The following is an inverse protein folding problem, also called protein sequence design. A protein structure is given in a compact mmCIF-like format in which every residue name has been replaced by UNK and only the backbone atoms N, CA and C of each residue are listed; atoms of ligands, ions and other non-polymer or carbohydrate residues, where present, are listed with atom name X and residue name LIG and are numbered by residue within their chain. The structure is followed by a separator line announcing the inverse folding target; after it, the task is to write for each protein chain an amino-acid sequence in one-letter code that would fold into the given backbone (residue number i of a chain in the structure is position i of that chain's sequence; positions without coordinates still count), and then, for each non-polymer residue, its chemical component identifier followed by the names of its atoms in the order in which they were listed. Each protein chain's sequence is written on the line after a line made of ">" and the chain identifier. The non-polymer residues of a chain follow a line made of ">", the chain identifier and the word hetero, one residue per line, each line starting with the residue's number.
data_IF_164802821761
#
_entry.id   IF_164802821761
#
_cell.length_a   1.000
_cell.length_b   1.000
_cell.length_c   1.000
_cell.angle_alpha   90.00
_cell.angle_beta   90.00
_cell.angle_gamma   90.00
#
_symmetry.space_group_name_H-M   'P 1'
#
loop_
_entity.id
_entity.type
_entity.pdbx_description
1 polymer ?
#
# COMPACT_ATOMS: atom_id res chain seq x y z
N UNK A 1 43.80 -43.42 -66.65
CA UNK A 1 44.70 -43.39 -65.83
C UNK A 1 44.80 -41.67 -64.90
N UNK A 2 45.64 -41.88 -63.69
CA UNK A 2 45.19 -41.37 -62.52
C UNK A 2 44.12 -40.26 -62.53
N UNK A 3 44.09 -39.90 -60.96
CA UNK A 3 44.57 -40.09 -59.91
C UNK A 3 43.62 -39.79 -58.81
N UNK A 4 44.46 -40.76 -57.52
CA UNK A 4 43.91 -41.03 -55.89
C UNK A 4 43.89 -40.20 -55.46
N UNK A 5 42.72 -40.34 -54.27
CA UNK A 5 42.81 -39.65 -52.60
C UNK A 5 44.39 -39.48 -52.02
N UNK A 6 43.71 -37.66 -51.55
CA UNK A 6 43.68 -37.96 -50.40
C UNK A 6 43.80 -36.11 -50.00
N UNK A 7 43.28 -36.05 -48.81
CA UNK A 7 43.72 -34.96 -47.65
C UNK A 7 42.57 -34.95 -46.24
N UNK A 8 43.38 -35.12 -44.71
CA UNK A 8 42.57 -34.61 -44.09
C UNK A 8 42.85 -33.40 -43.69
N UNK A 9 41.95 -32.69 -43.02
CA UNK A 9 42.05 -31.43 -42.56
C UNK A 9 41.63 -30.40 -41.80
N UNK A 10 41.64 -30.37 -40.63
CA UNK A 10 40.97 -30.21 -39.17
C UNK A 10 40.30 -28.29 -40.05
N UNK A 11 38.99 -27.81 -39.35
CA UNK A 11 38.98 -26.54 -38.31
C UNK A 11 37.70 -26.15 -38.87
N UNK A 12 36.05 -26.28 -38.26
CA UNK A 12 35.56 -25.15 -37.65
C UNK A 12 35.52 -25.16 -36.26
N UNK A 13 35.80 -24.32 -35.44
CA UNK A 13 35.29 -24.43 -33.80
C UNK A 13 33.74 -24.21 -33.58
N UNK A 14 33.02 -25.06 -32.54
CA UNK A 14 32.00 -24.85 -32.30
C UNK A 14 32.05 -24.01 -30.76
N UNK A 15 31.94 -22.80 -30.90
CA UNK A 15 32.04 -22.30 -29.10
C UNK A 15 30.21 -22.56 -28.12
N UNK A 16 30.57 -23.33 -27.90
CA UNK A 16 29.46 -23.95 -27.47
C UNK A 16 29.23 -22.82 -26.13
N UNK A 17 27.58 -22.43 -26.56
CA UNK A 17 26.77 -21.12 -25.79
C UNK A 17 27.03 -21.78 -23.87
N UNK A 18 27.42 -20.53 -23.27
CA UNK A 18 27.57 -20.22 -21.97
C UNK A 18 26.22 -19.87 -21.89
N UNK A 19 25.13 -21.07 -21.29
CA UNK A 19 24.00 -20.82 -20.28
C UNK A 19 24.26 -20.00 -19.43
N UNK A 20 24.22 -18.39 -19.11
CA UNK A 20 24.11 -17.81 -18.64
C UNK A 20 22.37 -18.52 -17.49
N UNK A 21 23.15 -18.77 -16.72
CA UNK A 21 21.76 -18.61 -15.11
C UNK A 21 21.14 -17.43 -15.11
N UNK A 22 20.63 -16.85 -15.69
CA UNK A 22 19.81 -15.68 -14.75
C UNK A 22 19.18 -15.86 -14.02
N UNK A 23 20.04 -15.25 -12.95
CA UNK A 23 19.47 -15.26 -11.25
C UNK A 23 18.36 -14.18 -11.38
N UNK A 24 17.07 -14.87 -11.79
CA UNK A 24 15.94 -14.18 -11.01
C UNK A 24 15.97 -13.88 -9.98
N UNK A 25 16.52 -13.21 -8.95
CA UNK A 25 16.41 -12.88 -7.61
C UNK A 25 15.19 -12.24 -6.90
N UNK A 26 14.02 -12.28 -7.57
CA UNK A 26 12.81 -12.09 -6.82
C UNK A 26 12.46 -12.09 -5.41
N UNK A 27 13.26 -11.60 -4.79
CA UNK A 27 13.26 -11.71 -3.06
C UNK A 27 12.86 -10.17 -2.99
N UNK A 28 11.87 -10.15 -3.12
CA UNK A 28 10.81 -9.18 -2.76
C UNK A 28 11.05 -8.80 -1.33
N UNK A 29 11.12 -7.69 -0.83
CA UNK A 29 11.19 -6.84 0.24
C UNK A 29 10.65 -7.33 1.29
N UNK A 30 10.29 -8.93 1.92
CA UNK A 30 9.18 -8.87 2.78
C UNK A 30 9.71 -8.39 4.27
N UNK A 31 8.87 -8.17 5.09
CA UNK A 31 9.23 -6.94 6.22
C UNK A 31 9.91 -5.80 5.92
N UNK A 32 9.52 -5.16 5.26
CA UNK A 32 9.83 -3.71 4.97
C UNK A 32 9.06 -2.64 5.12
N UNK A 33 9.81 -1.49 5.29
CA UNK A 33 8.41 -0.17 5.17
C UNK A 33 8.70 0.28 3.63
N UNK A 34 7.43 0.24 2.76
CA UNK A 34 7.13 0.59 1.71
C UNK A 34 6.43 2.04 1.75
N UNK A 35 6.56 2.41 0.50
CA UNK A 35 6.07 3.66 0.65
C UNK A 35 4.74 4.22 -0.59
N UNK A 36 4.17 4.82 0.51
CA UNK A 36 2.13 4.73 -0.48
C UNK A 36 1.99 6.33 -0.19
N UNK A 37 1.28 6.36 -0.94
CA UNK A 37 0.09 7.66 -1.22
C UNK A 37 -1.18 7.43 -0.73
N UNK A 38 -1.65 8.12 0.37
CA UNK A 38 -2.62 8.44 1.04
C UNK A 38 -3.56 9.46 0.73
N UNK A 39 -4.91 8.85 -0.19
CA UNK A 39 -5.60 10.18 -0.13
C UNK A 39 -6.72 10.12 1.09
N UNK A 40 -7.04 11.60 1.12
CA UNK A 40 -7.54 12.25 3.18
C UNK A 40 -8.37 13.03 2.14
N UNK A 41 -9.87 13.00 2.52
CA UNK A 41 -10.81 13.88 2.83
C UNK A 41 -10.93 14.91 3.16
N UNK A 42 -10.31 14.61 4.72
CA UNK A 42 -10.56 15.01 5.88
C UNK A 42 -9.90 15.09 7.38
N UNK A 43 -9.17 16.12 7.66
CA UNK A 43 -8.46 15.83 9.41
C UNK A 43 -9.08 16.78 10.26
N UNK A 44 -9.68 15.86 11.45
CA UNK A 44 -9.75 16.35 12.70
C UNK A 44 -9.56 15.26 13.76
N UNK A 45 -9.24 15.93 15.02
CA UNK A 45 -9.50 15.65 15.95
C UNK A 45 -10.81 15.17 17.00
N UNK A 46 -11.83 15.38 16.16
CA UNK A 46 -13.25 14.43 16.82
C UNK A 46 -13.63 13.78 15.82
N UNK A 47 -13.65 12.67 16.41
CA UNK A 47 -14.30 11.43 16.25
C UNK A 47 -15.60 11.32 15.01
N UNK A 48 -16.36 12.05 15.90
CA UNK A 48 -18.06 12.14 15.50
C UNK A 48 -18.07 12.86 14.06
N UNK A 49 -17.73 13.83 13.98
CA UNK A 49 -17.09 14.99 12.71
C UNK A 49 -16.52 14.09 11.92
N UNK A 50 -15.42 13.19 12.17
CA UNK A 50 -14.89 12.62 11.08
C UNK A 50 -15.57 11.11 10.74
N UNK A 51 -16.56 10.82 11.36
CA UNK A 51 -17.73 9.88 11.15
C UNK A 51 -18.69 10.09 10.47
N UNK A 52 -19.23 11.15 10.61
CA UNK A 52 -20.17 11.95 9.25
C UNK A 52 -19.82 12.60 7.84
N UNK A 53 -18.40 12.66 8.26
CA UNK A 53 -17.44 12.88 7.17
C UNK A 53 -17.98 11.71 5.95
N UNK A 54 -17.14 10.78 6.87
CA UNK A 54 -17.15 9.36 6.38
C UNK A 54 -18.31 8.53 5.55
N UNK A 55 -19.25 8.58 6.01
CA UNK A 55 -20.37 8.43 6.25
C UNK A 55 -20.86 9.44 4.18
N UNK A 56 -20.85 10.39 4.85
CA UNK A 56 -21.37 11.91 3.50
C UNK A 56 -20.21 11.09 2.21
N UNK A 57 -19.08 10.65 2.67
CA UNK A 57 -17.91 10.82 1.50
C UNK A 57 -18.35 9.64 1.07
N UNK A 58 -19.03 8.43 1.54
CA UNK A 58 -18.93 7.29 1.06
C UNK A 58 -20.29 7.40 -0.04
N UNK A 59 -21.25 7.48 0.24
CA UNK A 59 -22.48 8.19 -0.07
C UNK A 59 -22.21 8.73 -1.54
N UNK A 60 -21.47 10.37 -1.15
CA UNK A 60 -21.08 10.78 -2.23
C UNK A 60 -20.00 10.35 -3.33
N UNK A 61 -19.27 9.55 -3.73
CA UNK A 61 -18.61 8.85 -4.30
C UNK A 61 -18.87 7.92 -4.72
N UNK A 62 -20.04 6.82 -4.10
CA UNK A 62 -20.23 5.86 -4.45
C UNK A 62 -19.66 4.46 -3.61
N UNK A 63 -18.55 4.80 -2.82
CA UNK A 63 -17.74 4.21 -2.35
C UNK A 63 -17.84 3.29 -1.01
N UNK A 64 -17.47 1.87 -0.88
CA UNK A 64 -17.49 1.38 0.42
C UNK A 64 -17.27 2.02 1.30
N UNK A 65 -17.83 1.74 2.37
CA UNK A 65 -17.77 2.56 4.13
C UNK A 65 -17.13 1.24 4.41
N UNK A 66 -15.74 1.08 5.33
CA UNK A 66 -15.54 0.17 6.04
C UNK A 66 -14.56 0.29 7.13
N UNK A 67 -15.23 0.72 8.16
CA UNK A 67 -14.93 1.57 9.65
C UNK A 67 -13.79 0.23 10.31
N UNK A 68 -13.33 -0.72 9.76
CA UNK A 68 -12.98 -2.34 10.03
C UNK A 68 -13.21 -2.18 11.55
N UNK A 69 -14.22 -2.58 11.88
CA UNK A 69 -14.72 -2.40 13.46
C UNK A 69 -14.17 -1.38 14.53
N UNK A 70 -13.07 -0.54 14.32
CA UNK A 70 -12.70 0.48 14.58
C UNK A 70 -12.99 1.35 15.68
N UNK A 71 -12.31 1.54 17.02
CA UNK A 71 -13.58 2.35 18.11
C UNK A 71 -12.74 3.31 18.42
N UNK A 72 -13.30 4.80 18.53
CA UNK A 72 -12.44 5.37 19.44
C UNK A 72 -11.84 5.08 20.73
N UNK A 73 -10.44 5.14 21.14
CA UNK A 73 -10.00 4.44 22.26
C UNK A 73 -9.38 6.10 22.82
N UNK A 74 -9.05 6.09 24.40
CA UNK A 74 -8.78 7.41 24.93
C UNK A 74 -7.21 7.15 24.68
N UNK A 75 -6.49 8.10 24.41
CA UNK A 75 -4.77 8.22 24.31
C UNK A 75 -4.04 7.50 23.09
N UNK A 76 -4.47 6.54 22.50
CA UNK A 76 -3.97 5.83 21.11
C UNK A 76 -4.52 6.00 20.02
N UNK A 77 -6.29 7.07 19.78
CA UNK A 77 -7.08 7.44 18.99
C UNK A 77 -8.06 6.11 18.56
N UNK A 78 -7.45 5.26 18.19
CA UNK A 78 -8.37 4.62 17.52
C UNK A 78 -7.80 2.69 18.14
N UNK A 79 -8.78 2.03 18.35
CA UNK A 79 -8.61 0.69 18.66
C UNK A 79 -9.49 -0.54 18.19
N UNK A 80 -8.90 -2.00 17.83
CA UNK A 80 -9.71 -2.87 17.61
C UNK A 80 -10.45 -3.30 18.53
N UNK A 81 -10.95 -4.54 18.50
CA UNK A 81 -11.92 -5.35 19.89
C UNK A 81 -10.94 -5.76 20.61
N UNK A 82 -11.35 -6.22 21.97
CA UNK A 82 -10.35 -7.08 22.76
C UNK A 82 -10.15 -8.40 21.93
N UNK A 83 -10.96 -9.14 21.25
CA UNK A 83 -10.60 -10.00 20.49
C UNK A 83 -9.87 -10.27 20.05
N UNK A 84 -9.80 -9.42 18.49
CA UNK A 84 -8.73 -9.10 17.67
C UNK A 84 -7.90 -8.52 18.47
N UNK A 85 -7.49 -8.06 19.47
CA UNK A 85 -6.16 -7.63 20.43
C UNK A 85 -5.50 -8.98 21.43
N UNK A 86 -6.21 -9.70 21.16
CA UNK A 86 -5.76 -10.94 21.85
C UNK A 86 -4.36 -10.89 21.74
N UNK A 87 -3.58 -11.19 20.25
CA UNK A 87 -1.89 -11.60 20.27
C UNK A 87 -1.22 -10.34 20.59
N UNK A 88 -1.97 -8.95 20.42
CA UNK A 88 -1.00 -7.74 20.19
C UNK A 88 -1.08 -7.06 21.54
N UNK A 89 -2.07 -7.39 22.80
CA UNK A 89 -2.52 -6.55 23.70
C UNK A 89 -3.78 -5.75 23.67
N UNK A 90 -4.53 -5.72 24.62
CA UNK A 90 -5.17 -4.36 24.69
C UNK A 90 -5.33 -3.46 25.02
N UNK A 91 -5.12 -2.06 24.79
CA UNK A 91 -5.81 -1.78 23.40
C UNK A 91 -4.66 -2.36 22.52
N UNK A 92 -5.16 -2.46 21.01
CA UNK A 92 -3.98 -2.40 19.78
C UNK A 92 -4.88 -1.81 18.54
N UNK A 93 -4.48 -1.21 17.87
CA UNK A 93 -4.67 -0.91 16.56
C UNK A 93 -3.53 -1.05 15.49
N UNK A 94 -4.11 -1.31 14.48
CA UNK A 94 -3.18 -1.83 12.79
C UNK A 94 -3.48 -0.99 12.25
N UNK A 95 -2.52 -0.18 11.65
CA UNK A 95 -2.99 0.95 10.36
C UNK A 95 -3.51 0.45 9.28
N UNK A 96 -4.24 0.48 8.65
CA UNK A 96 -4.65 0.17 7.48
C UNK A 96 -3.54 0.16 5.96
N UNK A 97 -3.46 -0.42 5.49
CA UNK A 97 -2.10 -1.09 4.44
C UNK A 97 -1.27 -1.95 5.22
N UNK A 98 -0.93 -2.16 6.52
CA UNK A 98 -0.18 -2.79 7.10
C UNK A 98 -0.42 -4.15 7.44
N UNK A 99 0.95 -5.25 6.95
CA UNK A 99 1.02 -6.50 6.66
C UNK A 99 1.09 -6.70 5.14
N UNK A 100 0.19 -6.19 4.61
CA UNK A 100 0.02 -6.35 2.94
C UNK A 100 0.69 -5.59 2.07
N UNK A 101 0.84 -4.23 2.81
CA UNK A 101 1.13 -2.98 1.86
C UNK A 101 -0.04 -3.12 0.49
N UNK A 102 -1.24 -3.43 0.88
CA UNK A 102 -2.18 -3.40 -0.31
C UNK A 102 -3.06 -1.99 -0.54
N UNK A 103 -2.60 -1.74 -1.98
CA UNK A 103 -3.48 -0.82 -2.56
C UNK A 103 -5.12 -0.98 -2.36
N UNK A 104 -5.75 -0.28 -1.88
CA UNK A 104 -7.38 -0.15 -1.76
C UNK A 104 -7.80 1.26 -1.97
N UNK A 105 -9.17 0.88 -2.28
CA UNK A 105 -10.29 2.24 -2.87
C UNK A 105 -11.39 2.06 -1.70
N UNK A 106 -11.45 2.28 -0.68
CA UNK A 106 -12.88 2.76 0.29
C UNK A 106 -12.78 3.63 1.30
N UNK A 107 -13.36 4.18 1.68
CA UNK A 107 -14.03 5.44 2.82
C UNK A 107 -13.53 4.63 4.16
N UNK A 108 -12.31 4.99 5.07
CA UNK A 108 -12.16 4.58 6.06
C UNK A 108 -11.88 5.90 7.09
N UNK A 109 -11.81 5.39 8.53
CA UNK A 109 -11.47 6.76 9.66
C UNK A 109 -10.12 5.70 9.95
N UNK A 110 -9.20 6.51 9.63
CA UNK A 110 -7.85 6.11 10.72
C UNK A 110 -7.25 7.05 11.20
N UNK A 111 -6.26 6.75 12.36
CA UNK A 111 -5.64 7.50 13.55
C UNK A 111 -4.12 7.96 12.98
N UNK A 112 -3.82 9.32 12.57
CA UNK A 112 -2.85 10.00 12.30
C UNK A 112 -1.45 9.35 12.87
N UNK A 113 -1.29 9.21 14.27
CA UNK A 113 -0.38 8.66 14.49
C UNK A 113 0.41 7.44 14.02
N UNK A 114 -0.50 6.60 13.65
CA UNK A 114 0.36 5.24 12.79
C UNK A 114 1.06 5.57 11.73
N UNK A 115 0.89 6.91 11.28
CA UNK A 115 1.22 7.31 10.02
C UNK A 115 2.38 7.82 10.10
N UNK A 116 3.72 7.64 9.62
CA UNK A 116 4.90 8.19 9.26
C UNK A 116 4.96 9.72 8.53
N UNK A 117 5.32 10.34 9.20
CA UNK A 117 5.24 12.22 8.31
C UNK A 117 3.48 12.45 8.79
N UNK A 118 2.75 12.15 9.39
CA UNK A 118 1.66 12.76 9.28
C UNK A 118 1.63 13.51 10.36
N UNK A 119 0.78 14.47 11.21
CA UNK A 119 0.32 15.28 12.04
C UNK A 119 0.08 14.32 12.78
N UNK A 120 0.05 14.12 14.32
CA UNK A 120 -0.44 13.19 15.23
C UNK A 120 -1.50 13.92 15.75
N UNK A 121 -2.01 13.35 16.59
CA UNK A 121 -3.71 13.32 17.17
C UNK A 121 -4.83 13.60 15.97
N UNK A 122 -4.95 13.60 15.53
CA UNK A 122 -6.10 13.36 14.42
C UNK A 122 -6.79 12.17 13.67
N UNK A 123 -7.80 12.34 13.94
CA UNK A 123 -8.78 11.01 12.90
C UNK A 123 -8.73 11.52 11.37
N UNK A 124 -8.42 10.98 10.29
CA UNK A 124 -8.13 11.13 9.17
C UNK A 124 -9.42 10.48 8.34
N UNK A 125 -10.02 10.68 7.19
CA UNK A 125 -11.45 10.44 6.28
C UNK A 125 -10.13 9.97 5.58
N UNK A 126 -10.23 8.01 5.33
CA UNK A 126 -8.95 8.31 3.91
C UNK A 126 -9.63 7.63 2.78
N UNK A 127 -9.75 8.01 1.66
CA UNK A 127 -10.65 7.69 0.64
C UNK A 127 -9.62 6.67 -0.10
N UNK A 128 -8.35 6.31 -0.55
CA UNK A 128 -7.71 5.48 -1.59
C UNK A 128 -6.58 5.13 -0.83
N UNK A 129 -5.36 4.21 -0.99
CA UNK A 129 -4.19 4.04 -0.79
C UNK A 129 -3.45 3.29 -2.28
N UNK A 130 -2.41 4.32 -2.51
CA UNK A 130 -2.16 3.92 -3.75
C UNK A 130 -0.85 3.84 -3.82
N UNK A 131 0.67 3.61 -5.23
CA UNK A 131 1.57 3.31 -5.07
C UNK A 131 2.09 5.19 -5.38
N UNK A 132 2.80 5.80 -5.02
CA UNK A 132 3.66 6.91 -4.98
C UNK A 132 3.74 6.95 -6.42
N UNK A 133 2.94 8.37 -6.93
CA UNK A 133 3.03 8.96 -7.47
C UNK A 133 2.32 8.20 -9.18
N UNK A 134 1.96 7.56 -8.87
CA UNK A 134 0.96 6.64 -9.77
C UNK A 134 0.10 7.34 -10.41
N UNK A 135 -0.23 6.81 -11.70
CA UNK A 135 -1.07 7.30 -12.70
C UNK A 135 -2.72 7.17 -11.97
N UNK A 136 -3.00 6.05 -11.14
CA UNK A 136 -4.02 6.25 -10.19
C UNK A 136 -4.21 6.77 -9.20
N UNK A 137 -3.27 7.80 -8.06
CA UNK A 137 -3.15 8.61 -7.58
C UNK A 137 -3.87 9.90 -7.92
N UNK A 138 -3.20 10.00 -9.51
CA UNK A 138 -3.53 10.95 -10.37
C UNK A 138 -4.76 11.58 -10.39
N UNK A 139 -5.11 10.57 -11.08
CA UNK A 139 -6.80 10.10 -11.46
C UNK A 139 -8.01 10.24 -10.79
N UNK A 140 -7.54 9.24 -9.58
CA UNK A 140 -8.47 9.40 -8.22
C UNK A 140 -8.08 10.69 -7.39
N UNK A 141 -7.05 11.35 -7.25
CA UNK A 141 -7.40 12.59 -6.54
C UNK A 141 -7.93 13.65 -7.12
N UNK A 142 -7.76 13.42 -8.71
CA UNK A 142 -8.44 14.48 -9.96
C UNK A 142 -9.96 14.24 -9.65
N UNK A 143 -10.47 13.04 -9.70
CA UNK A 143 -12.30 12.91 -9.84
C UNK A 143 -12.50 13.23 -8.17
N UNK A 144 -11.84 13.29 -7.39
CA UNK A 144 -12.22 13.11 -5.85
C UNK A 144 -12.52 14.99 -5.45
N UNK A 145 -11.08 15.18 -6.12
CA UNK A 145 -11.54 17.29 -5.97
C UNK A 145 -12.47 17.47 -6.78
N UNK A 146 -13.50 17.18 -7.85
CA UNK A 146 -14.11 17.84 -8.17
C UNK A 146 -15.21 18.07 -6.90
N UNK A 147 -15.56 17.33 -6.37
CA UNK A 147 -16.24 17.05 -5.20
C UNK A 147 -16.18 17.16 -3.58
N UNK A 148 -14.66 17.30 -3.47
CA UNK A 148 -14.11 17.63 -2.13
C UNK A 148 -12.87 18.82 -2.67
N UNK A 149 -12.69 20.03 -2.81
CA UNK A 149 -11.83 20.41 -3.36
C UNK A 149 -10.45 20.46 -2.32
N UNK A 150 -10.52 20.21 -1.05
CA UNK A 150 -9.47 20.16 0.26
C UNK A 150 -9.29 18.98 0.40
N UNK A 151 -9.64 17.99 -0.58
CA UNK A 151 -8.57 16.33 -0.50
C UNK A 151 -7.61 16.50 -1.16
N UNK A 152 -6.77 16.28 -0.58
CA UNK A 152 -5.31 15.98 -0.83
C UNK A 152 -4.61 14.33 -0.35
N UNK A 153 -3.58 14.35 -1.64
CA UNK A 153 -2.56 13.09 -1.44
C UNK A 153 -1.14 13.22 -0.15
N UNK A 154 -1.06 12.38 1.00
CA UNK A 154 0.21 12.69 1.77
C UNK A 154 0.79 11.16 1.76
N UNK A 155 2.27 11.67 1.53
CA UNK A 155 2.56 9.88 1.86
C UNK A 155 3.59 9.68 2.43
N UNK A 156 3.11 8.24 3.31
CA UNK A 156 3.72 7.82 4.17
C UNK A 156 4.26 6.20 4.16
N UNK A 157 4.84 5.55 4.71
CA UNK A 157 5.31 4.45 4.43
C UNK A 157 4.25 3.14 5.24
N UNK A 158 4.05 2.58 4.65
CA UNK A 158 3.26 0.99 5.26
C UNK A 158 4.47 0.01 5.32
N UNK A 159 4.25 -0.83 6.10
CA UNK A 159 4.62 -2.19 6.63
C UNK A 159 4.44 -3.01 5.53
N UNK A 160 5.19 -4.03 4.81
CA UNK A 160 4.52 -5.21 4.01
C UNK A 160 5.82 -6.31 4.68
N UNK A 161 5.38 -7.22 5.51
CA UNK A 161 5.37 -8.36 6.26
C UNK A 161 4.43 -8.61 7.12
N UNK A 162 4.97 -10.20 7.71
CA UNK A 162 4.37 -10.48 9.15
C UNK A 162 4.38 -9.21 9.89
N UNK A 163 3.10 -9.20 10.67
CA UNK A 163 2.46 -8.42 11.85
C UNK A 163 2.54 -9.54 13.31
N UNK A 164 3.48 -9.21 14.04
CA UNK A 164 3.72 -9.75 14.77
C UNK A 164 4.14 -9.52 16.28
#
# INVERSE_FOLDING_TARGET
>A
MRLKTCFIGQIIGTLILLFGSVGVSAQDHYNTEVPKDIIILRSTNDYQAALTAAKQAASTLHKKLDLRGLKPKAKIGLSMSKVDCDELGYPCYIARGDGAAANDDYISIEYSNAYKGFAKGYYIVVAAITDVNSAALKLKLAAINKLYPDAYAKRTYIWFGCMH
#
